data_IF_519872929765
#
_entry.id   IF_519872929765
#
_cell.length_a   1.000
_cell.length_b   1.000
_cell.length_c   1.000
_cell.angle_alpha   90.00
_cell.angle_beta   90.00
_cell.angle_gamma   90.00
#
_symmetry.space_group_name_H-M   'P 1'
#
loop_
_entity.id
_entity.type
_entity.pdbx_description
1 polymer ?
#
# COMPACT_ATOMS: atom_id res chain seq x y z
N UNK A 1 0.05 -12.11 15.90
CA UNK A 1 1.34 -12.07 14.65
C UNK A 1 2.45 -12.64 15.75
N UNK A 2 2.50 -13.90 15.11
CA UNK A 2 3.88 -14.88 15.64
C UNK A 2 5.22 -14.43 15.92
N UNK A 3 5.87 -14.73 16.49
CA UNK A 3 7.21 -14.31 17.14
C UNK A 3 8.25 -14.81 17.12
N UNK A 4 8.00 -16.87 15.68
CA UNK A 4 8.97 -16.97 15.33
C UNK A 4 8.36 -17.82 13.73
N UNK A 5 9.48 -17.58 12.77
CA UNK A 5 8.77 -17.74 11.36
C UNK A 5 8.20 -19.47 11.98
N UNK A 6 8.77 -20.24 12.24
CA UNK A 6 8.40 -21.59 12.91
C UNK A 6 7.01 -21.39 13.08
N UNK A 7 6.99 -20.77 13.77
CA UNK A 7 5.43 -20.76 14.49
C UNK A 7 3.98 -20.50 13.45
N UNK A 8 4.33 -19.87 11.82
CA UNK A 8 3.51 -20.20 11.40
C UNK A 8 3.56 -20.86 9.97
N UNK A 9 2.27 -21.94 10.58
CA UNK A 9 2.57 -23.36 10.02
C UNK A 9 2.04 -23.25 8.56
N UNK A 10 1.66 -22.12 8.35
CA UNK A 10 0.54 -21.90 6.67
C UNK A 10 1.85 -20.99 6.05
N UNK A 11 3.03 -21.27 6.30
CA UNK A 11 4.22 -20.86 5.63
C UNK A 11 5.07 -21.96 4.86
N UNK A 12 5.62 -21.84 3.65
CA UNK A 12 6.42 -22.38 2.87
C UNK A 12 7.54 -22.90 3.78
N UNK A 13 7.79 -21.79 5.38
CA UNK A 13 9.43 -21.54 5.70
C UNK A 13 9.85 -23.25 6.21
N UNK A 14 8.86 -23.90 6.81
CA UNK A 14 9.00 -25.00 8.11
C UNK A 14 9.87 -26.07 6.54
N UNK A 15 9.02 -26.59 5.28
CA UNK A 15 9.82 -26.65 4.40
C UNK A 15 11.11 -26.59 3.62
N UNK A 16 11.10 -25.07 3.67
CA UNK A 16 12.19 -24.67 3.09
C UNK A 16 13.47 -24.82 4.11
N UNK A 17 13.42 -24.63 5.34
CA UNK A 17 14.39 -25.10 6.88
C UNK A 17 14.16 -26.01 6.95
N UNK A 18 13.75 -27.05 6.34
CA UNK A 18 13.98 -28.53 6.45
C UNK A 18 13.69 -28.78 8.15
N UNK A 19 12.28 -28.39 8.43
CA UNK A 19 12.02 -28.69 9.58
C UNK A 19 10.23 -29.51 9.16
N UNK A 20 9.81 -29.48 8.52
CA UNK A 20 8.67 -30.22 7.75
C UNK A 20 9.22 -31.26 6.18
N UNK A 21 8.67 -32.45 6.15
CA UNK A 21 8.83 -32.58 4.55
C UNK A 21 8.21 -31.54 3.48
N UNK A 22 8.78 -31.21 1.98
CA UNK A 22 8.20 -30.06 1.19
C UNK A 22 7.51 -30.88 0.43
N UNK A 23 5.65 -30.80 0.36
CA UNK A 23 4.85 -31.11 0.09
C UNK A 23 5.03 -31.01 -1.70
N UNK A 24 5.07 -31.66 -2.74
CA UNK A 24 4.83 -32.42 -4.06
C UNK A 24 5.29 -30.70 -4.91
N UNK A 25 4.14 -29.75 -4.75
CA UNK A 25 3.62 -28.42 -5.36
C UNK A 25 4.78 -27.82 -4.72
N UNK A 26 5.45 -27.66 -3.42
CA UNK A 26 6.70 -26.97 -3.15
C UNK A 26 8.30 -27.31 -3.79
N UNK A 27 8.86 -26.59 -4.46
CA UNK A 27 10.05 -25.94 -4.80
C UNK A 27 11.01 -25.52 -3.95
N UNK A 28 11.75 -26.06 -3.52
CA UNK A 28 12.80 -25.44 -2.46
C UNK A 28 14.10 -24.97 -3.33
N UNK A 29 14.75 -26.20 -4.02
CA UNK A 29 16.02 -26.53 -4.10
C UNK A 29 16.49 -24.70 -5.06
N UNK A 30 15.49 -24.17 -5.52
CA UNK A 30 16.40 -22.95 -6.42
C UNK A 30 16.63 -21.95 -5.14
N UNK A 31 15.32 -21.70 -4.14
CA UNK A 31 15.59 -20.58 -2.77
C UNK A 31 17.37 -20.92 -2.10
N UNK A 32 17.35 -22.57 -2.12
CA UNK A 32 18.32 -22.99 -1.36
C UNK A 32 19.77 -22.89 -1.77
N UNK A 33 19.35 -22.94 -3.40
CA UNK A 33 21.03 -23.07 -3.87
C UNK A 33 21.47 -21.21 -3.83
N UNK A 34 20.51 -20.73 -3.41
CA UNK A 34 21.26 -19.39 -3.44
C UNK A 34 22.06 -19.10 -2.09
N UNK A 35 21.80 -20.19 -1.03
CA UNK A 35 23.05 -20.68 -0.22
C UNK A 35 24.10 -21.01 -0.06
N UNK A 36 23.84 -22.51 -0.26
CA UNK A 36 25.30 -23.45 -1.13
C UNK A 36 24.26 -24.31 -1.16
N UNK A 37 25.75 -25.30 -2.12
CA UNK A 37 25.00 -26.59 -3.34
C UNK A 37 24.54 -27.37 -2.40
N UNK A 38 24.74 -27.98 -1.03
CA UNK A 38 25.09 -28.93 -0.04
C UNK A 38 23.70 -28.54 0.66
N UNK A 39 22.09 -29.42 0.77
CA UNK A 39 21.19 -29.07 0.92
C UNK A 39 21.02 -28.67 2.71
N UNK A 40 21.77 -29.89 3.61
CA UNK A 40 21.86 -29.12 4.57
C UNK A 40 22.52 -27.78 5.26
N UNK A 41 23.61 -27.70 4.59
CA UNK A 41 24.46 -26.58 4.70
C UNK A 41 23.61 -24.97 3.96
N UNK A 42 22.87 -25.54 3.01
CA UNK A 42 22.04 -24.46 2.37
C UNK A 42 20.44 -23.88 3.79
N UNK A 43 20.03 -24.87 4.14
CA UNK A 43 19.18 -24.87 5.20
C UNK A 43 19.74 -24.19 6.40
N UNK A 44 20.92 -24.78 7.01
CA UNK A 44 21.31 -24.10 7.94
C UNK A 44 21.52 -22.53 7.69
N UNK A 45 22.12 -22.06 6.88
CA UNK A 45 21.95 -20.78 6.14
C UNK A 45 20.48 -19.84 6.17
N UNK A 46 19.74 -20.76 5.17
CA UNK A 46 18.74 -19.74 4.98
C UNK A 46 18.11 -19.64 6.46
N UNK A 47 18.09 -20.79 7.34
CA UNK A 47 17.73 -20.15 8.72
C UNK A 47 18.11 -19.69 9.18
N UNK A 48 19.31 -18.84 9.02
CA UNK A 48 20.55 -17.83 10.22
C UNK A 48 19.70 -16.48 8.69
N UNK A 49 19.59 -16.75 7.60
CA UNK A 49 19.21 -15.75 6.58
C UNK A 49 18.11 -14.97 7.42
N UNK A 50 16.65 -15.91 7.63
CA UNK A 50 15.57 -15.04 7.87
C UNK A 50 15.56 -14.63 9.41
N UNK A 51 16.07 -15.72 10.48
CA UNK A 51 16.43 -15.16 11.80
C UNK A 51 17.11 -13.54 11.83
N UNK A 52 17.75 -13.25 11.01
CA UNK A 52 18.55 -11.45 11.09
C UNK A 52 17.49 -11.09 10.64
N UNK A 53 16.47 -10.72 10.31
CA UNK A 53 15.03 -10.42 9.45
C UNK A 53 13.70 -10.68 10.62
N UNK A 54 13.86 -11.52 11.49
CA UNK A 54 12.88 -11.43 12.50
C UNK A 54 13.01 -10.48 13.46
N UNK A 55 11.89 -9.94 13.65
CA UNK A 55 11.88 -8.78 14.54
C UNK A 55 11.60 -7.83 14.04
N UNK A 56 12.79 -7.19 13.21
CA UNK A 56 12.67 -5.94 11.85
C UNK A 56 11.40 -5.95 11.30
N UNK A 57 10.59 -4.85 11.67
CA UNK A 57 9.47 -4.71 11.15
C UNK A 57 9.97 -3.99 9.43
N UNK A 58 9.33 -4.49 8.39
CA UNK A 58 9.86 -4.02 6.86
C UNK A 58 8.99 -2.14 6.79
N UNK A 59 8.21 -2.48 7.79
CA UNK A 59 6.94 -0.99 7.74
C UNK A 59 7.93 0.16 8.26
N UNK A 60 9.40 -0.23 8.99
CA UNK A 60 10.41 0.93 9.33
C UNK A 60 10.94 1.30 8.21
N UNK A 61 11.80 0.81 7.07
CA UNK A 61 12.14 1.40 5.53
C UNK A 61 11.03 1.92 4.89
N UNK A 62 9.27 1.99 5.40
CA UNK A 62 8.84 1.98 4.66
C UNK A 62 8.34 3.61 3.99
N UNK A 63 9.00 4.02 3.57
CA UNK A 63 8.69 5.04 2.84
C UNK A 63 7.58 5.25 1.67
N UNK A 64 6.29 6.60 2.03
CA UNK A 64 5.43 6.53 0.49
C UNK A 64 4.99 5.33 0.53
N UNK A 65 4.45 4.34 0.91
CA UNK A 65 3.48 3.46 1.37
C UNK A 65 3.21 2.67 0.08
N UNK A 66 4.55 2.31 -1.07
CA UNK A 66 3.98 1.70 -2.30
C UNK A 66 5.76 0.89 -2.71
N UNK A 67 6.83 1.42 -2.05
CA UNK A 67 8.06 1.24 -2.86
C UNK A 67 8.91 0.96 -1.49
N UNK A 68 9.12 -0.11 -1.40
CA UNK A 68 10.19 -1.10 -0.42
C UNK A 68 11.50 -1.16 -1.42
N UNK A 69 12.48 -0.29 -0.68
CA UNK A 69 13.85 0.27 -1.74
C UNK A 69 14.28 1.24 -1.25
N UNK A 70 15.67 1.40 -1.51
CA UNK A 70 16.59 2.51 -1.24
C UNK A 70 15.89 3.73 -2.14
N UNK A 71 16.24 5.34 -1.24
CA UNK A 71 16.14 6.24 -2.21
C UNK A 71 16.27 6.82 -3.45
N UNK A 72 17.80 6.03 -3.66
CA UNK A 72 18.04 5.71 -5.17
C UNK A 72 16.85 4.68 -6.59
N UNK A 73 16.41 3.74 -5.42
CA UNK A 73 16.08 3.04 -6.49
C UNK A 73 13.90 3.87 -6.76
N UNK A 74 14.11 4.29 -5.19
CA UNK A 74 12.84 5.06 -5.67
C UNK A 74 12.32 6.29 -6.65
N UNK A 75 13.53 6.99 -7.10
CA UNK A 75 14.14 8.11 -7.59
C UNK A 75 14.10 7.43 -9.30
N UNK A 76 14.64 6.20 -9.49
CA UNK A 76 14.53 5.75 -10.80
C UNK A 76 13.50 5.53 -11.06
N UNK A 77 12.03 4.79 -10.42
CA UNK A 77 10.70 4.57 -11.06
C UNK A 77 10.28 5.71 -11.74
N UNK A 78 9.91 5.58 -13.07
CA UNK A 78 9.04 6.48 -14.09
C UNK A 78 7.47 6.42 -13.24
N UNK A 79 7.34 8.09 -13.09
CA UNK A 79 6.03 8.67 -12.72
C UNK A 79 4.83 8.27 -13.40
N UNK A 80 4.07 7.43 -13.30
CA UNK A 80 3.19 7.25 -14.25
C UNK A 80 2.01 8.68 -14.73
N UNK A 81 2.12 9.17 -16.11
CA UNK A 81 1.46 10.32 -16.57
C UNK A 81 0.21 10.17 -17.28
N UNK A 82 -0.55 9.15 -16.34
CA UNK A 82 -1.89 8.97 -16.72
C UNK A 82 -2.91 8.80 -15.53
N UNK A 83 -3.51 9.32 -15.14
CA UNK A 83 -4.74 9.31 -14.47
C UNK A 83 -5.45 7.86 -13.89
N UNK A 84 -5.13 7.16 -13.02
CA UNK A 84 -4.85 5.41 -13.01
C UNK A 84 -6.32 6.03 -11.94
N UNK A 85 -7.45 5.48 -12.20
CA UNK A 85 -8.03 5.34 -11.65
C UNK A 85 -8.20 4.73 -10.36
N UNK A 86 -7.75 3.69 -10.43
CA UNK A 86 -6.80 2.13 -9.48
C UNK A 86 -5.92 2.60 -8.62
N UNK A 87 -5.25 3.93 -8.33
CA UNK A 87 -4.36 4.73 -7.55
C UNK A 87 -4.99 4.40 -6.31
N UNK A 88 -4.88 3.95 -5.08
CA UNK A 88 -5.12 3.54 -3.65
C UNK A 88 -5.11 4.97 -2.81
N UNK A 89 -6.18 5.04 -2.39
CA UNK A 89 -6.62 6.46 -1.31
C UNK A 89 -5.18 6.93 -1.14
N UNK A 90 -4.42 6.31 -0.10
CA UNK A 90 -3.21 6.78 0.43
C UNK A 90 -2.18 7.56 -0.76
N UNK A 91 -2.12 6.92 -1.64
CA UNK A 91 -0.80 7.49 -3.00
C UNK A 91 -1.26 9.02 -3.62
N UNK A 92 -2.77 9.27 -4.00
CA UNK A 92 -2.97 10.51 -3.77
C UNK A 92 -2.63 11.71 -2.55
N UNK A 93 -2.08 11.34 -1.68
CA UNK A 93 -1.96 12.08 -0.25
C UNK A 93 -0.49 12.60 -0.14
N UNK A 94 0.24 12.46 -0.73
CA UNK A 94 1.67 12.73 -0.74
C UNK A 94 2.14 13.95 -1.61
N UNK A 95 1.04 14.39 -2.78
CA UNK A 95 1.63 15.50 -3.15
C UNK A 95 0.43 16.46 -2.98
N UNK A 96 -0.71 16.20 -2.51
CA UNK A 96 -1.96 17.07 -2.92
C UNK A 96 -2.25 18.34 -1.91
N UNK A 97 -2.36 19.22 -3.06
CA UNK A 97 -3.07 20.74 -2.26
C UNK A 97 -3.16 20.71 -1.36
N UNK A 98 -3.76 21.55 -0.63
CA UNK A 98 -4.25 21.86 0.82
C UNK A 98 -6.06 22.22 0.11
N UNK A 99 -6.61 21.94 1.37
CA UNK A 99 -8.05 22.15 0.93
C UNK A 99 -8.20 23.29 0.71
N UNK A 100 -7.59 24.43 1.14
CA UNK A 100 -7.98 25.90 0.93
C UNK A 100 -7.63 26.13 -0.04
N UNK A 101 -6.54 25.67 -0.75
CA UNK A 101 -5.94 26.00 -2.09
C UNK A 101 -6.78 25.19 -3.10
N UNK A 102 -7.45 23.87 -2.68
CA UNK A 102 -8.37 23.34 -4.18
C UNK A 102 -9.91 24.23 -3.67
N UNK A 103 -10.41 24.69 -2.56
CA UNK A 103 -11.20 25.19 -2.58
C UNK A 103 -11.34 26.72 -3.20
N UNK A 104 -9.86 27.54 -3.40
CA UNK A 104 -9.91 29.02 -3.39
C UNK A 104 -9.33 28.59 -5.41
N UNK A 105 -9.52 27.40 -6.07
CA UNK A 105 -9.67 27.01 -7.37
C UNK A 105 -10.62 26.51 -8.14
N UNK A 106 -11.63 26.17 -7.15
CA UNK A 106 -13.04 25.38 -7.98
C UNK A 106 -13.92 27.00 -7.30
N UNK A 107 -15.03 26.88 -8.96
CA UNK A 107 -16.06 27.70 -8.98
C UNK A 107 -17.26 27.42 -8.00
N UNK A 108 -17.25 26.37 -7.88
CA UNK A 108 -18.43 26.37 -6.88
C UNK A 108 -18.02 25.25 -5.84
N UNK A 109 -18.50 25.87 -4.33
CA UNK A 109 -18.17 25.17 -3.31
C UNK A 109 -18.54 23.37 -3.50
N UNK A 110 -19.42 22.48 -4.42
CA UNK A 110 -19.56 21.52 -4.73
C UNK A 110 -18.77 20.79 -5.55
N UNK A 111 -18.24 21.61 -6.35
CA UNK A 111 -17.17 21.44 -7.00
C UNK A 111 -15.56 21.20 -6.59
N UNK A 112 -15.36 22.22 -5.42
CA UNK A 112 -14.70 21.96 -4.14
C UNK A 112 -14.38 20.67 -3.41
N UNK A 113 -15.71 20.08 -3.05
CA UNK A 113 -16.09 19.00 -2.24
C UNK A 113 -15.80 18.01 -3.32
N UNK A 114 -16.29 17.53 -4.26
CA UNK A 114 -15.95 16.49 -5.53
C UNK A 114 -14.87 16.36 -5.68
N UNK A 115 -13.82 17.77 -5.94
CA UNK A 115 -12.28 17.30 -6.63
C UNK A 115 -11.52 17.20 -5.36
N UNK A 116 -11.86 17.73 -4.20
CA UNK A 116 -11.07 17.29 -2.74
C UNK A 116 -11.30 15.78 -2.43
N UNK A 117 -12.53 14.83 -2.81
CA UNK A 117 -12.90 13.72 -2.66
C UNK A 117 -12.39 12.75 -3.97
N UNK A 118 -12.58 12.93 -5.04
CA UNK A 118 -11.99 12.52 -5.98
C UNK A 118 -10.76 12.28 -6.54
N UNK A 119 -10.42 13.99 -6.57
CA UNK A 119 -8.50 13.84 -7.17
C UNK A 119 -7.93 13.44 -6.53
N UNK A 120 -8.29 14.43 -5.00
CA UNK A 120 -7.63 14.49 -4.38
C UNK A 120 -7.21 13.50 -2.61
N UNK A 121 -8.33 12.92 -3.09
CA UNK A 121 -8.39 11.97 -1.71
C UNK A 121 -8.75 12.37 -0.15
N UNK A 122 -9.34 13.60 -0.19
CA UNK A 122 -9.45 13.40 1.06
C UNK A 122 -11.39 12.66 1.27
N UNK A 123 -11.19 12.75 2.88
CA UNK A 123 -12.14 11.46 3.15
C UNK A 123 -13.52 12.76 3.52
N UNK A 124 -14.61 12.61 3.42
CA UNK A 124 -15.55 13.23 3.91
C UNK A 124 -15.46 14.00 4.85
N UNK A 125 -14.67 13.49 6.39
CA UNK A 125 -14.42 13.78 7.54
C UNK A 125 -13.58 14.60 7.75
N UNK A 126 -12.62 14.93 6.94
CA UNK A 126 -11.47 15.99 6.51
C UNK A 126 -12.34 17.15 5.60
N UNK A 127 -12.73 16.88 4.77
CA UNK A 127 -13.78 17.87 3.82
C UNK A 127 -14.33 18.91 4.83
N UNK A 128 -15.16 17.79 5.79
CA UNK A 128 -16.25 18.57 6.74
C UNK A 128 -15.54 19.49 7.53
N UNK A 129 -14.68 18.41 8.43
CA UNK A 129 -13.27 19.65 9.23
C UNK A 129 -13.58 21.17 8.76
N UNK A 130 -12.67 21.14 7.48
CA UNK A 130 -12.47 21.90 7.08
C UNK A 130 -13.83 23.19 6.82
N UNK A 131 -14.88 22.55 6.47
CA UNK A 131 -15.65 23.40 5.83
C UNK A 131 -16.44 23.79 6.84
N UNK A 132 -16.62 23.21 8.04
CA UNK A 132 -17.11 24.21 9.69
C UNK A 132 -18.49 23.48 9.20
N UNK A 133 -18.62 21.84 8.91
CA UNK A 133 -20.22 20.99 8.53
C UNK A 133 -20.07 19.99 9.07
N UNK A 134 -21.46 19.38 9.06
CA UNK A 134 -21.77 18.04 9.34
C UNK A 134 -21.22 16.94 8.51
N UNK A 135 -20.84 15.79 8.69
CA UNK A 135 -20.03 14.70 7.52
C UNK A 135 -21.21 14.66 6.30
N UNK A 136 -22.43 14.48 7.19
CA UNK A 136 -23.79 14.21 5.96
C UNK A 136 -24.10 14.88 5.26
N UNK A 137 -23.72 16.49 5.47
CA UNK A 137 -23.81 17.42 4.37
C UNK A 137 -22.94 16.92 3.01
N UNK A 138 -21.75 17.08 2.98
CA UNK A 138 -20.82 16.67 2.61
C UNK A 138 -21.10 14.81 1.31
N UNK A 139 -21.64 14.63 2.50
CA UNK A 139 -22.22 13.09 1.68
C UNK A 139 -23.48 13.53 1.12
N UNK A 140 -24.34 13.90 1.19
CA UNK A 140 -25.71 14.54 0.46
C UNK A 140 -24.81 15.04 -1.03
N UNK A 141 -24.03 16.55 -0.98
CA UNK A 141 -23.37 17.16 -1.85
C UNK A 141 -23.15 16.11 -3.11
N UNK A 142 -21.79 15.07 -2.63
CA UNK A 142 -21.30 14.43 -3.08
C UNK A 142 -22.51 13.60 -4.15
N UNK A 143 -23.02 12.66 -3.50
CA UNK A 143 -24.19 12.16 -3.89
C UNK A 143 -25.21 12.76 -5.55
N UNK A 144 -25.68 13.70 -4.77
CA UNK A 144 -25.92 14.77 -5.70
C UNK A 144 -24.70 15.33 -7.20
N UNK A 145 -23.90 15.56 -6.79
CA UNK A 145 -22.97 15.41 -7.94
C UNK A 145 -22.66 14.29 -8.89
N UNK A 146 -22.75 13.27 -8.37
CA UNK A 146 -22.64 11.73 -9.42
C UNK A 146 -24.02 11.60 -9.95
N UNK A 147 -25.35 11.78 -9.42
CA UNK A 147 -26.52 11.64 -9.93
C UNK A 147 -26.62 12.61 -11.00
N UNK A 148 -26.04 13.97 -10.99
CA UNK A 148 -26.16 15.36 -11.95
C UNK A 148 -25.16 14.47 -12.92
N UNK A 149 -24.28 13.83 -12.76
CA UNK A 149 -23.46 13.16 -14.12
C UNK A 149 -23.88 12.20 -14.87
N UNK A 150 -25.15 11.23 -14.30
CA UNK A 150 -25.09 10.23 -14.97
C UNK A 150 -26.46 10.42 -15.64
N UNK A 151 -27.38 11.79 -15.90
CA UNK A 151 -28.08 12.50 -16.60
C UNK A 151 -27.58 12.86 -17.75
N UNK A 152 -26.45 13.56 -17.58
CA UNK A 152 -25.81 14.48 -19.33
C UNK A 152 -24.94 12.99 -19.72
N UNK A 153 -25.32 11.75 -19.60
CA UNK A 153 -24.45 10.90 -20.67
C UNK A 153 -25.64 9.73 -21.43
#
# INVERSE_FOLDING_TARGET
MVEKAREWKWSSYRATAGLDEAPSFLTTDWILGQFADEKGKAQRLYRRFVAKWVGRSPWEDFKGQIYLGSERFIASIPKPKARLSEVPRRQRLLNRPSLKKIFAESKTRDEGIFNAYRDYGYTMKEIAEHLGVHYATVSRRLRRAEQGRITRS
#
